data_IF_278150733154
#
_entry.id   IF_278150733154
#
_cell.length_a   1.000
_cell.length_b   1.000
_cell.length_c   1.000
_cell.angle_alpha   90.00
_cell.angle_beta   90.00
_cell.angle_gamma   90.00
#
_symmetry.space_group_name_H-M   'P 1'
#
loop_
_entity.id
_entity.type
_entity.pdbx_description
1 polymer ?
#
# COMPACT_ATOMS: atom_id res chain seq x y z
N UNK A 1 -51.40 52.23 -48.42
CA UNK A 1 -50.13 51.46 -47.43
C UNK A 1 -50.81 51.06 -45.71
N UNK A 2 -51.35 49.56 -45.86
CA UNK A 2 -51.72 49.03 -44.85
C UNK A 2 -50.18 48.22 -44.13
N UNK A 3 -49.95 48.64 -43.36
CA UNK A 3 -49.18 47.73 -42.53
C UNK A 3 -49.63 46.58 -41.89
N UNK A 4 -49.33 45.56 -42.28
CA UNK A 4 -49.51 43.96 -41.86
C UNK A 4 -49.50 44.17 -40.63
N UNK A 5 -50.31 43.77 -39.13
CA UNK A 5 -50.23 44.01 -38.11
C UNK A 5 -49.69 42.62 -37.49
N UNK A 6 -48.21 42.17 -36.98
CA UNK A 6 -47.93 41.21 -36.79
C UNK A 6 -47.99 41.20 -35.24
N UNK A 7 -48.86 40.28 -35.51
CA UNK A 7 -49.30 39.66 -33.85
C UNK A 7 -48.45 38.77 -33.15
N UNK A 8 -47.49 39.79 -32.55
CA UNK A 8 -46.69 38.84 -31.39
C UNK A 8 -47.24 38.30 -30.36
N UNK A 9 -47.73 36.99 -30.68
CA UNK A 9 -48.56 36.50 -29.22
C UNK A 9 -47.74 35.93 -27.89
N UNK A 10 -47.77 36.99 -27.61
CA UNK A 10 -46.95 36.72 -26.06
C UNK A 10 -47.70 35.88 -24.77
N UNK A 11 -48.17 34.60 -25.38
CA UNK A 11 -49.36 33.66 -24.54
C UNK A 11 -47.98 32.73 -24.16
N UNK A 12 -46.79 32.89 -23.38
CA UNK A 12 -46.29 31.63 -23.48
C UNK A 12 -45.68 31.78 -21.68
N UNK A 13 -46.30 31.36 -21.02
CA UNK A 13 -46.37 30.46 -19.72
C UNK A 13 -45.68 29.51 -19.10
N UNK A 14 -45.08 28.85 -19.05
CA UNK A 14 -44.90 27.18 -18.36
C UNK A 14 -45.88 26.71 -17.70
N UNK A 15 -46.48 25.44 -18.18
CA UNK A 15 -47.84 25.00 -18.02
C UNK A 15 -47.42 24.24 -16.40
N UNK A 16 -47.74 24.51 -15.12
CA UNK A 16 -47.40 23.42 -13.89
C UNK A 16 -47.24 22.48 -14.63
N UNK A 17 -47.75 21.69 -14.94
CA UNK A 17 -47.49 20.00 -15.80
C UNK A 17 -46.13 20.40 -16.53
N UNK A 18 -45.78 20.99 -17.27
CA UNK A 18 -44.41 21.11 -18.00
C UNK A 18 -43.03 21.63 -16.87
N UNK A 19 -43.41 21.99 -15.80
CA UNK A 19 -42.57 22.43 -14.62
C UNK A 19 -42.78 20.87 -14.16
N UNK A 20 -43.47 20.49 -13.90
CA UNK A 20 -43.32 19.30 -12.72
C UNK A 20 -42.53 18.04 -13.30
N UNK A 21 -42.79 17.71 -14.65
CA UNK A 21 -42.34 17.33 -15.35
C UNK A 21 -40.87 17.78 -15.55
N UNK A 22 -40.62 18.40 -15.91
CA UNK A 22 -39.16 19.38 -16.00
C UNK A 22 -37.97 19.17 -14.65
N UNK A 23 -38.74 19.37 -13.39
CA UNK A 23 -38.26 19.04 -12.09
C UNK A 23 -37.98 17.37 -11.51
N UNK A 24 -38.84 16.66 -12.73
CA UNK A 24 -38.82 15.68 -12.02
C UNK A 24 -37.70 14.58 -13.10
N UNK A 25 -37.65 15.14 -14.63
CA UNK A 25 -36.50 14.67 -15.48
C UNK A 25 -34.99 15.41 -14.74
N UNK A 26 -35.49 16.27 -14.17
CA UNK A 26 -33.77 17.25 -13.31
C UNK A 26 -33.36 16.51 -12.47
N UNK A 27 -34.09 15.99 -11.52
CA UNK A 27 -34.05 14.60 -10.61
C UNK A 27 -33.31 13.56 -10.73
N UNK A 28 -33.97 12.70 -11.41
CA UNK A 28 -33.49 11.81 -12.88
C UNK A 28 -31.98 12.03 -12.86
N UNK A 29 -31.64 12.94 -13.62
CA UNK A 29 -30.33 13.04 -14.26
C UNK A 29 -29.54 13.64 -12.99
N UNK A 30 -29.76 14.33 -12.01
CA UNK A 30 -28.98 14.59 -10.53
C UNK A 30 -28.74 13.40 -10.14
N UNK A 31 -29.58 12.53 -9.77
CA UNK A 31 -29.54 11.13 -9.37
C UNK A 31 -28.17 10.19 -9.78
N UNK A 32 -28.55 9.98 -11.43
CA UNK A 32 -27.52 9.85 -12.02
C UNK A 32 -25.72 9.84 -12.30
N UNK A 33 -25.76 11.30 -12.27
CA UNK A 33 -24.48 12.46 -12.16
C UNK A 33 -23.83 12.01 -10.79
N UNK A 34 -24.64 12.69 -9.63
CA UNK A 34 -23.76 11.80 -8.08
C UNK A 34 -23.69 10.50 -7.80
N UNK A 35 -24.48 9.48 -8.34
CA UNK A 35 -23.91 8.14 -8.31
C UNK A 35 -22.85 7.99 -9.12
N UNK A 36 -22.86 8.67 -10.41
CA UNK A 36 -21.74 8.01 -11.17
C UNK A 36 -19.97 9.26 -10.03
N UNK A 37 -20.66 10.56 -9.95
CA UNK A 37 -19.32 10.99 -9.20
C UNK A 37 -19.07 10.38 -8.02
N UNK A 38 -19.88 10.27 -7.22
CA UNK A 38 -19.73 9.33 -6.53
C UNK A 38 -19.14 7.90 -6.02
N UNK A 39 -19.41 7.21 -7.37
CA UNK A 39 -18.75 6.15 -7.46
C UNK A 39 -17.26 6.34 -7.57
N UNK A 40 -17.03 7.15 -8.26
CA UNK A 40 -15.22 7.86 -9.17
C UNK A 40 -14.85 8.04 -8.21
N UNK A 41 -15.06 9.12 -6.99
CA UNK A 41 -14.53 9.74 -5.91
C UNK A 41 -14.25 7.76 -4.74
N UNK A 42 -14.66 7.73 -4.25
CA UNK A 42 -14.36 6.11 -3.43
C UNK A 42 -13.80 5.18 -4.78
N UNK A 43 -13.87 5.11 -5.52
CA UNK A 43 -12.91 4.14 -6.14
C UNK A 43 -11.25 4.88 -6.46
N UNK A 44 -11.76 5.84 -6.80
CA UNK A 44 -10.08 6.64 -6.79
C UNK A 44 -9.05 6.37 -5.58
N UNK A 45 -9.99 6.86 -4.55
CA UNK A 45 -9.27 7.49 -3.13
C UNK A 45 -9.22 5.41 -2.58
N UNK A 46 -9.70 4.37 -2.74
CA UNK A 46 -9.60 3.39 -2.29
C UNK A 46 -8.15 2.86 -3.39
N UNK A 47 -8.55 2.94 -4.40
CA UNK A 47 -6.68 2.55 -5.74
C UNK A 47 -5.50 3.23 -5.05
N UNK A 48 -5.95 4.89 -4.90
CA UNK A 48 -4.90 5.81 -4.09
C UNK A 48 -3.59 4.97 -3.39
N UNK A 49 -4.79 5.22 -2.06
CA UNK A 49 -4.26 4.73 -0.67
C UNK A 49 -3.87 2.87 -0.84
N UNK A 50 -3.90 2.37 -2.19
CA UNK A 50 -3.82 0.75 -2.22
C UNK A 50 -2.72 1.16 -2.94
N UNK A 51 -2.10 1.64 -3.89
CA UNK A 51 -1.39 2.31 -4.95
C UNK A 51 -0.15 2.33 -4.41
N UNK A 52 -0.34 3.51 -2.98
CA UNK A 52 0.87 4.18 -2.06
C UNK A 52 1.71 3.08 -1.40
N UNK A 53 0.58 2.46 -0.47
CA UNK A 53 1.31 1.01 0.13
C UNK A 53 1.89 0.21 -0.45
N UNK A 54 1.74 -0.39 -2.09
CA UNK A 54 2.21 -0.83 -2.75
C UNK A 54 3.63 -0.44 -3.42
N UNK A 55 3.48 1.23 -3.45
CA UNK A 55 4.60 1.43 -3.51
C UNK A 55 5.68 1.97 -2.23
N UNK A 56 5.14 1.95 -1.16
CA UNK A 56 5.99 2.16 -0.13
C UNK A 56 6.75 0.53 0.41
N UNK A 57 5.72 0.08 -0.05
CA UNK A 57 6.51 -1.92 0.51
C UNK A 57 7.34 -2.01 -0.88
N UNK A 58 7.47 -1.40 -1.70
CA UNK A 58 8.10 -1.95 -3.08
C UNK A 58 9.75 -1.20 -2.85
N UNK A 59 9.53 0.31 -2.40
CA UNK A 59 10.49 1.20 -1.52
C UNK A 59 11.38 0.80 -0.69
N UNK A 60 10.68 -0.01 0.04
CA UNK A 60 11.46 -0.98 1.34
C UNK A 60 12.21 -1.93 1.01
N UNK A 61 11.35 -3.05 0.07
CA UNK A 61 11.74 -4.29 -0.63
C UNK A 61 13.50 -3.99 -1.18
N UNK A 62 13.32 -2.63 -1.92
CA UNK A 62 14.74 -2.24 -2.74
C UNK A 62 15.52 -2.14 -1.76
N UNK A 63 15.50 -1.00 -0.61
CA UNK A 63 16.26 -0.62 0.44
C UNK A 63 16.68 -1.44 1.32
N UNK A 64 15.59 -2.35 1.95
CA UNK A 64 16.35 -3.61 2.10
C UNK A 64 17.30 -4.89 1.42
N UNK A 65 16.93 -4.78 0.53
CA UNK A 65 17.60 -5.63 -0.62
C UNK A 65 19.32 -5.47 -0.72
N UNK A 66 19.12 -4.10 -1.25
CA UNK A 66 20.85 -2.78 -1.08
C UNK A 66 21.31 -3.09 0.67
N UNK A 67 20.54 -3.08 1.69
CA UNK A 67 21.44 -3.55 2.56
C UNK A 67 21.55 -4.62 3.20
N UNK A 68 21.02 -5.38 2.76
CA UNK A 68 21.18 -7.07 3.01
C UNK A 68 22.43 -7.13 2.54
N UNK A 69 22.45 -6.80 0.92
CA UNK A 69 23.59 -6.95 -0.04
C UNK A 69 25.27 -6.78 0.63
N UNK A 70 25.18 -5.41 1.57
CA UNK A 70 26.35 -5.08 2.00
C UNK A 70 26.43 -5.25 3.47
N UNK A 71 25.17 -6.37 4.29
CA UNK A 71 25.42 -6.80 5.70
C UNK A 71 27.10 -8.31 5.85
N UNK A 72 27.56 -7.41 6.76
CA UNK A 72 28.48 -8.37 7.50
C UNK A 72 28.13 -9.53 7.67
N UNK A 73 27.04 -9.73 8.54
CA UNK A 73 26.66 -10.96 9.42
C UNK A 73 24.90 -11.04 9.28
N UNK A 74 24.19 -12.10 9.16
CA UNK A 74 22.06 -11.65 9.14
C UNK A 74 22.26 -13.35 10.01
N UNK A 75 21.18 -13.36 10.85
CA UNK A 75 20.37 -14.30 11.30
C UNK A 75 18.77 -14.55 11.19
N UNK A 76 18.22 -15.70 11.17
CA UNK A 76 17.24 -15.29 10.61
C UNK A 76 16.34 -15.81 11.92
N UNK A 77 15.41 -15.04 12.83
CA UNK A 77 14.61 -15.42 13.77
C UNK A 77 12.95 -15.83 13.66
N UNK A 78 12.87 -16.57 14.40
CA UNK A 78 11.13 -16.64 14.74
C UNK A 78 10.36 -16.06 15.64
N UNK A 79 10.68 -15.25 16.43
CA UNK A 79 10.58 -14.63 17.52
C UNK A 79 11.09 -13.35 17.45
N UNK A 80 9.49 -11.78 17.62
CA UNK A 80 9.71 -10.98 17.61
C UNK A 80 10.95 -10.38 18.36
N UNK A 81 12.21 -9.74 18.24
CA UNK A 81 12.87 -9.02 19.82
C UNK A 81 12.49 -8.16 20.39
N UNK A 82 13.22 -8.32 21.62
CA UNK A 82 12.00 -7.74 23.31
C UNK A 82 12.80 -6.53 23.31
N UNK A 83 12.23 -4.87 23.53
CA UNK A 83 12.47 -4.07 23.90
C UNK A 83 12.97 -3.79 24.90
N UNK A 84 14.23 -3.13 25.33
CA UNK A 84 15.44 -2.35 24.55
C UNK A 84 15.87 -2.66 24.00
N UNK A 85 16.07 -2.78 22.42
CA UNK A 85 16.93 -3.20 21.45
C UNK A 85 18.71 -3.23 21.52
N UNK A 86 19.29 -4.32 21.26
CA UNK A 86 21.08 -4.27 21.37
C UNK A 86 21.62 -2.65 20.37
N UNK A 87 22.14 -1.79 21.13
CA UNK A 87 23.01 -0.89 19.79
C UNK A 87 24.18 -2.06 19.27
N UNK A 88 23.82 -2.00 17.60
CA UNK A 88 24.52 -2.68 16.55
C UNK A 88 24.51 -3.41 15.96
N UNK A 89 22.95 -3.71 16.41
CA UNK A 89 22.35 -4.76 15.74
C UNK A 89 20.93 -4.13 14.75
N UNK A 90 20.95 -4.70 13.70
CA UNK A 90 19.13 -4.02 12.90
C UNK A 90 18.64 -5.54 12.58
N UNK A 91 17.23 -5.07 12.80
CA UNK A 91 16.76 -6.33 12.94
C UNK A 91 14.97 -5.43 11.66
N UNK A 92 14.60 -6.79 11.11
CA UNK A 92 13.32 -6.33 10.20
C UNK A 92 12.64 -6.89 10.55
N UNK A 93 11.07 -6.56 11.12
CA UNK A 93 10.31 -7.75 11.57
C UNK A 93 8.53 -7.17 11.34
N UNK A 94 7.82 -7.64 10.79
CA UNK A 94 6.44 -6.75 10.99
C UNK A 94 5.67 -7.22 12.34
N UNK A 95 5.14 -5.92 13.21
CA UNK A 95 4.27 -6.00 14.65
C UNK A 95 3.25 -4.95 14.10
N UNK A 96 2.36 -5.65 14.23
CA UNK A 96 0.93 -4.54 14.51
C UNK A 96 0.51 -4.61 13.26
N UNK A 97 0.99 -4.79 12.10
CA UNK A 97 0.42 -4.18 11.05
C UNK A 97 1.51 -3.50 10.03
N UNK A 98 2.76 -3.21 10.90
CA UNK A 98 3.85 -1.76 10.41
C UNK A 98 5.06 -3.28 10.16
N UNK A 99 5.63 -2.58 9.10
CA UNK A 99 6.72 -3.30 8.78
C UNK A 99 7.83 -2.02 9.31
N UNK A 100 8.38 -2.77 10.30
CA UNK A 100 9.49 -2.17 11.60
C UNK A 100 10.73 -2.60 10.94
N UNK A 101 11.62 -1.01 11.03
CA UNK A 101 13.35 -1.46 10.95
C UNK A 101 13.84 -1.37 12.12
N UNK A 102 14.48 -1.48 13.44
CA UNK A 102 15.63 -1.39 14.21
C UNK A 102 16.72 -1.27 13.51
N UNK A 103 17.45 -0.32 13.85
CA UNK A 103 18.84 0.20 13.60
C UNK A 103 19.18 1.21 15.04
N UNK A 104 20.35 0.43 15.33
CA UNK A 104 21.39 0.90 16.69
C UNK A 104 20.22 1.60 17.96
N UNK A 105 19.47 0.76 17.97
CA UNK A 105 18.44 0.90 19.23
C UNK A 105 17.35 1.56 18.99
N UNK A 106 16.92 2.12 17.39
CA UNK A 106 15.94 3.08 17.37
C UNK A 106 14.98 2.13 16.22
N UNK A 107 13.35 1.96 16.88
CA UNK A 107 12.61 1.41 15.96
C UNK A 107 12.01 2.50 15.03
N UNK A 108 12.34 2.02 13.65
CA UNK A 108 11.52 3.11 12.81
C UNK A 108 9.95 2.51 11.86
N UNK A 109 9.11 2.71 11.69
CA UNK A 109 8.14 2.31 11.01
C UNK A 109 8.38 3.03 9.64
N UNK A 110 8.80 1.65 8.88
CA UNK A 110 8.80 1.72 7.20
C UNK A 110 7.50 2.09 6.49
N UNK A 111 6.47 0.72 6.76
CA UNK A 111 5.59 0.51 5.55
C UNK A 111 4.04 0.93 7.42
N UNK A 112 2.91 1.41 7.61
CA UNK A 112 1.83 1.17 8.11
C UNK A 112 0.68 0.79 7.40
N UNK A 113 0.36 -0.38 7.46
CA UNK A 113 -0.99 -1.08 6.93
C UNK A 113 -2.35 -0.95 7.71
N UNK A 114 -1.93 -0.47 8.99
CA UNK A 114 -2.79 -0.81 10.10
C UNK A 114 -4.44 -0.61 9.68
N UNK A 115 -4.71 0.41 8.41
CA UNK A 115 -6.07 0.43 8.13
C UNK A 115 -6.71 0.21 6.44
N UNK A 116 -5.47 -0.79 6.16
CA UNK A 116 -5.58 -1.30 4.87
C UNK A 116 -5.55 -2.85 4.23
N UNK A 117 -5.07 -3.33 5.24
CA UNK A 117 -4.91 -4.82 4.97
C UNK A 117 -3.94 -5.60 6.06
N UNK A 118 -3.67 -6.84 6.22
CA UNK A 118 -2.73 -7.21 7.04
C UNK A 118 -1.15 -7.68 6.19
N UNK A 119 -0.10 -6.83 6.89
CA UNK A 119 1.12 -7.28 6.32
C UNK A 119 2.01 -8.48 6.97
N UNK A 120 2.37 -9.49 6.10
CA UNK A 120 3.87 -10.26 6.61
C UNK A 120 5.08 -10.02 6.11
N UNK A 121 6.37 -10.83 6.39
CA UNK A 121 7.26 -10.73 6.00
C UNK A 121 7.82 -12.35 6.58
N UNK A 122 8.47 -12.73 5.16
CA UNK A 122 9.08 -13.65 5.47
C UNK A 122 10.57 -14.19 4.96
N UNK A 123 11.23 -14.50 5.55
CA UNK A 123 12.64 -14.81 5.12
C UNK A 123 13.47 -15.90 4.94
N UNK A 124 14.18 -16.37 3.74
CA UNK A 124 14.42 -17.68 3.47
C UNK A 124 15.77 -17.57 2.96
N UNK A 125 16.87 -18.34 3.84
CA UNK A 125 18.16 -18.64 3.64
C UNK A 125 18.34 -19.29 2.37
N UNK A 126 19.01 -19.30 1.09
CA UNK A 126 18.95 -20.00 0.50
C UNK A 126 20.28 -20.26 0.14
N UNK A 127 21.51 -21.59 0.16
CA UNK A 127 22.29 -21.44 -0.34
C UNK A 127 23.81 -20.95 0.59
N UNK A 128 24.45 -20.28 0.12
CA UNK A 128 26.02 -20.36 0.91
C UNK A 128 26.48 -18.90 1.30
N UNK A 129 25.40 -17.70 0.62
CA UNK A 129 25.52 -16.49 0.29
C UNK A 129 24.35 -15.45 0.07
N UNK A 130 23.21 -16.36 0.12
CA UNK A 130 21.85 -15.60 -0.32
C UNK A 130 20.83 -16.15 0.45
N UNK A 131 19.66 -14.93 0.55
CA UNK A 131 18.78 -14.78 1.42
C UNK A 131 17.48 -14.56 0.09
N UNK A 132 16.51 -15.03 0.23
CA UNK A 132 15.01 -15.31 -0.16
C UNK A 132 14.51 -14.34 0.64
N UNK A 133 13.79 -13.29 0.32
CA UNK A 133 12.56 -12.62 1.35
C UNK A 133 11.36 -12.10 0.45
N UNK A 134 9.95 -12.03 0.87
CA UNK A 134 8.61 -12.19 0.77
C UNK A 134 7.83 -11.39 1.90
N UNK A 135 7.77 -9.86 0.94
CA UNK A 135 6.36 -8.95 1.64
C UNK A 135 5.27 -9.17 0.93
N UNK A 136 4.03 -9.52 1.92
CA UNK A 136 2.78 -9.64 1.70
C UNK A 136 2.13 -8.67 2.09
N UNK A 137 1.15 -8.67 1.45
CA UNK A 137 0.15 -7.32 1.58
C UNK A 137 -1.42 -7.78 1.44
N UNK A 138 -2.13 -8.32 2.68
CA UNK A 138 -3.05 -9.09 2.13
C UNK A 138 -4.56 -7.69 2.60
N UNK A 139 -5.14 -7.70 1.55
CA UNK A 139 -6.41 -7.06 1.95
C UNK A 139 -7.91 -8.03 1.67
N UNK A 140 -9.08 -7.74 1.94
CA UNK A 140 -10.14 -8.51 2.27
C UNK A 140 -10.43 -8.72 0.56
N UNK A 141 -9.97 -8.55 -0.29
CA UNK A 141 -10.28 -8.98 -1.49
C UNK A 141 -9.29 -9.24 -2.75
N UNK A 142 -7.50 -8.71 -2.24
CA UNK A 142 -6.59 -8.80 -3.13
C UNK A 142 -5.28 -8.79 -2.05
N UNK A 143 -4.66 -10.12 -2.43
CA UNK A 143 -3.02 -10.18 -2.33
C UNK A 143 -2.61 -9.58 -3.26
N UNK A 144 -1.41 -8.83 -2.53
CA UNK A 144 -0.06 -8.26 -3.55
C UNK A 144 1.22 -8.97 -2.99
N UNK A 145 1.99 -8.74 -3.49
CA UNK A 145 3.34 -9.87 -3.01
C UNK A 145 4.67 -9.10 -3.82
N UNK A 146 5.81 -9.52 -2.94
CA UNK A 146 6.99 -9.04 -3.67
C UNK A 146 8.16 -9.71 -2.75
N UNK A 147 8.19 -10.51 -3.58
CA UNK A 147 9.43 -11.47 -3.58
C UNK A 147 11.03 -11.12 -4.09
N UNK A 148 12.14 -10.97 -3.21
CA UNK A 148 13.32 -10.46 -3.50
C UNK A 148 14.15 -11.46 -3.34
N UNK A 149 15.43 -11.70 -4.09
CA UNK A 149 16.54 -12.62 -4.25
C UNK A 149 18.14 -11.80 -3.81
N UNK A 150 18.42 -12.33 -2.70
CA UNK A 150 19.76 -11.08 -2.20
C UNK A 150 20.99 -11.90 -2.27
N UNK A 151 21.84 -11.92 -2.63
CA UNK A 151 23.10 -12.47 -2.84
C UNK A 151 24.17 -11.21 -1.94
N UNK A 152 24.33 -11.54 -1.11
CA UNK A 152 25.50 -10.64 0.59
C UNK A 152 27.10 -10.80 -0.38
N UNK A 153 27.07 -9.81 -0.68
CA UNK A 153 28.79 -9.42 -0.57
C UNK A 153 29.83 -9.50 0.24
N UNK A 154 29.68 -9.06 1.20
CA UNK A 154 30.58 -9.57 2.31
C UNK A 154 30.55 -10.44 3.58
N UNK A 155 29.27 -11.85 3.12
CA UNK A 155 30.02 -12.92 3.48
C UNK A 155 30.06 -13.78 2.44
N UNK A 156 30.94 -14.67 3.39
CA UNK A 156 31.32 -15.95 2.37
C UNK A 156 30.83 -16.95 2.52
N UNK A 157 30.06 -17.18 4.08
CA UNK A 157 29.22 -18.49 4.21
C UNK A 157 27.94 -18.26 5.23
N UNK A 158 26.67 -18.24 5.02
CA UNK A 158 25.94 -17.95 5.88
C UNK A 158 26.08 -18.94 7.13
N UNK A 159 25.87 -18.36 8.27
CA UNK A 159 26.24 -19.05 9.76
C UNK A 159 25.42 -20.16 10.18
N UNK A 160 26.31 -21.21 10.64
CA UNK A 160 25.97 -22.42 10.63
C UNK A 160 24.50 -22.42 12.31
N UNK A 161 23.48 -23.20 11.31
CA UNK A 161 22.23 -22.89 12.44
C UNK A 161 21.24 -22.25 12.27
N UNK A 162 21.18 -21.44 11.04
CA UNK A 162 20.49 -19.89 10.69
C UNK A 162 18.91 -20.98 10.48
N UNK A 163 18.02 -20.56 10.69
CA UNK A 163 16.94 -20.88 10.83
C UNK A 163 16.09 -21.01 9.14
N UNK A 164 15.75 -22.34 8.70
CA UNK A 164 15.63 -22.20 7.34
C UNK A 164 14.36 -21.33 7.09
N UNK A 165 13.64 -20.32 7.90
CA UNK A 165 12.83 -19.95 7.38
C UNK A 165 12.19 -18.82 8.98
N UNK A 166 11.71 -17.73 8.53
CA UNK A 166 11.45 -17.08 9.95
C UNK A 166 10.49 -15.81 9.58
N UNK A 167 10.27 -14.88 10.07
CA UNK A 167 9.08 -13.87 10.39
C UNK A 167 10.00 -12.56 10.57
N UNK A 168 11.71 -12.82 11.04
CA UNK A 168 12.60 -11.55 11.75
C UNK A 168 13.69 -12.16 10.89
N UNK A 169 14.52 -10.98 10.37
CA UNK A 169 15.49 -10.77 10.28
C UNK A 169 16.51 -9.68 10.73
N UNK A 170 17.49 -10.44 11.81
CA UNK A 170 18.72 -9.63 12.13
C UNK A 170 19.67 -10.07 10.92
N UNK A 171 20.57 -8.51 11.00
CA UNK A 171 21.53 -8.24 10.45
C UNK A 171 22.44 -6.91 10.72
N UNK A 172 23.95 -6.82 10.82
CA UNK A 172 24.85 -5.96 11.20
C UNK A 172 25.93 -5.59 9.75
N UNK A 173 26.38 -4.25 10.26
CA UNK A 173 27.53 -3.73 9.74
C UNK A 173 28.78 -3.77 10.23
N UNK A 174 29.91 -3.94 9.89
CA UNK A 174 30.70 -3.35 10.56
C UNK A 174 31.63 -2.88 10.49
#
# INVERSE_FOLDING_TARGET
>A
MFLRKLRINCDRGVTLVELLIGVSLLGLVFSLAYSIYHFGIVTFNRGEKQIALQQEVRMVSKILSEELRFADDIDVLSSEPSSPYASGENYVFVKDNKLMQVTSGTANVLVDSSNQGTLGIKFEPNGSRQVDFEITLSTDSRSFEISSSVIMMNIETLPAGISPTGNVLKYSFK
#
